data_IF_870196191194
#
_entry.id   IF_870196191194
#
_cell.length_a   1.000
_cell.length_b   1.000
_cell.length_c   1.000
_cell.angle_alpha   90.00
_cell.angle_beta   90.00
_cell.angle_gamma   90.00
#
_symmetry.space_group_name_H-M   'P 1'
#
loop_
_entity.id
_entity.type
_entity.pdbx_description
1 polymer ?
#
# COMPACT_ATOMS: atom_id res chain seq x y z
N UNK A 1 -0.02 8.82 19.71
CA UNK A 1 1.33 8.26 19.92
C UNK A 1 2.31 9.17 18.89
N UNK A 2 3.70 9.51 19.62
CA UNK A 2 4.57 9.84 19.24
C UNK A 2 5.40 8.70 18.01
N UNK A 3 6.11 8.83 17.39
CA UNK A 3 6.86 7.74 16.63
C UNK A 3 8.09 8.35 16.29
N UNK A 4 7.86 9.88 16.41
CA UNK A 4 9.34 10.67 16.28
C UNK A 4 11.08 9.87 17.36
N UNK A 5 10.49 9.41 18.19
CA UNK A 5 11.96 8.76 18.62
C UNK A 5 11.82 7.03 18.06
N UNK A 6 11.43 6.16 17.41
CA UNK A 6 11.56 5.28 17.27
C UNK A 6 12.91 4.96 16.11
N UNK A 7 14.16 4.10 16.49
CA UNK A 7 14.73 3.53 15.59
C UNK A 7 14.19 3.83 13.75
N UNK A 8 15.07 3.84 12.86
CA UNK A 8 14.93 3.66 11.42
C UNK A 8 15.09 2.09 11.40
N UNK A 9 13.98 1.60 10.26
CA UNK A 9 14.61 0.51 9.88
C UNK A 9 15.77 -0.05 8.45
N UNK A 10 16.31 1.44 7.95
CA UNK A 10 16.90 1.11 7.26
C UNK A 10 16.07 0.90 5.68
N UNK A 11 15.02 0.20 5.75
CA UNK A 11 14.08 0.31 4.41
C UNK A 11 13.66 1.29 3.73
N UNK A 12 13.98 1.29 2.36
CA UNK A 12 13.65 2.24 1.98
C UNK A 12 12.10 2.05 0.89
N UNK A 13 11.21 3.24 0.75
CA UNK A 13 9.83 2.94 0.12
C UNK A 13 9.31 3.61 -1.04
N UNK A 14 9.41 2.98 -2.16
CA UNK A 14 8.66 4.02 -3.08
C UNK A 14 7.62 4.76 -3.33
N UNK A 15 7.36 5.62 -3.88
CA UNK A 15 6.14 6.40 -4.40
C UNK A 15 6.10 7.99 -4.07
N UNK A 16 5.24 8.72 -4.42
CA UNK A 16 5.36 10.32 -4.11
C UNK A 16 5.31 10.62 -3.11
N UNK A 17 4.82 9.71 -1.70
CA UNK A 17 4.38 10.69 -0.66
C UNK A 17 5.75 10.42 -0.08
N UNK A 18 5.78 11.14 1.39
CA UNK A 18 6.93 11.39 2.08
C UNK A 18 6.55 10.05 3.09
N UNK A 19 7.39 8.77 3.14
CA UNK A 19 7.71 8.02 4.03
C UNK A 19 8.84 7.65 4.63
N UNK A 20 8.94 7.12 5.82
CA UNK A 20 9.83 6.43 7.02
C UNK A 20 9.93 5.11 7.43
N UNK A 21 10.86 4.39 7.15
CA UNK A 21 10.62 2.96 7.76
C UNK A 21 11.08 3.28 9.32
N UNK A 22 10.61 2.21 10.44
CA UNK A 22 11.02 2.81 11.79
C UNK A 22 10.78 0.84 11.99
N UNK A 23 11.26 0.94 13.38
CA UNK A 23 11.25 -0.29 14.02
C UNK A 23 10.51 0.11 15.25
N UNK A 24 9.56 -1.01 15.64
CA UNK A 24 8.88 -1.28 16.66
C UNK A 24 8.33 -2.03 17.27
N UNK A 25 9.53 -2.46 18.79
CA UNK A 25 10.02 -3.89 18.90
C UNK A 25 10.76 -4.82 18.24
N UNK A 26 11.08 -4.32 17.21
CA UNK A 26 12.23 -5.15 16.42
C UNK A 26 11.26 -5.54 15.14
N UNK A 27 10.29 -5.44 15.04
CA UNK A 27 9.31 -5.13 13.91
C UNK A 27 9.32 -4.16 12.75
N UNK A 28 9.16 -4.15 11.72
CA UNK A 28 9.68 -2.87 10.41
C UNK A 28 7.89 -2.61 10.35
N UNK A 29 7.70 -1.16 10.59
CA UNK A 29 6.71 -0.19 9.92
C UNK A 29 7.10 0.86 9.19
N UNK A 30 6.36 1.04 8.45
CA UNK A 30 5.94 2.45 7.51
C UNK A 30 5.35 3.71 8.34
N UNK A 31 6.13 4.68 8.11
CA UNK A 31 5.15 5.67 8.58
C UNK A 31 4.97 6.42 7.34
N UNK A 32 3.91 7.26 7.15
CA UNK A 32 3.45 7.54 6.09
C UNK A 32 2.87 9.28 6.64
N UNK A 33 3.29 10.30 6.03
CA UNK A 33 3.21 11.56 6.74
C UNK A 33 1.46 12.05 5.62
N UNK A 34 1.14 12.96 6.58
CA UNK A 34 0.49 13.59 5.63
C UNK A 34 1.00 14.81 4.71
N UNK A 35 0.05 14.55 3.73
CA UNK A 35 0.94 15.36 2.12
C UNK A 35 0.22 16.93 2.42
N UNK A 36 1.55 17.67 1.95
CA UNK A 36 1.19 19.12 1.97
C UNK A 36 0.36 19.73 0.46
N UNK A 37 -0.63 19.92 0.59
CA UNK A 37 -1.49 20.67 -0.17
C UNK A 37 -1.44 22.69 -0.05
N UNK A 38 -1.46 23.15 -1.52
CA UNK A 38 -1.94 24.52 -1.27
C UNK A 38 -3.31 24.50 -0.46
N UNK A 39 -4.10 24.10 0.52
CA UNK A 39 -4.85 24.41 1.14
C UNK A 39 -4.42 23.94 2.23
N UNK A 40 -3.28 23.19 2.27
CA UNK A 40 -2.91 22.98 3.78
C UNK A 40 -2.32 21.54 3.84
N UNK A 41 -2.63 20.61 5.23
CA UNK A 41 -2.32 19.62 5.08
C UNK A 41 -3.36 18.59 4.58
N UNK A 42 -3.07 17.72 4.19
CA UNK A 42 -4.51 16.53 3.43
C UNK A 42 -4.57 15.47 4.91
N UNK A 43 -5.78 15.61 4.60
CA UNK A 43 -6.21 14.27 5.53
C UNK A 43 -5.99 12.80 5.03
N UNK A 44 -4.81 12.69 3.97
CA UNK A 44 -4.35 11.46 3.75
C UNK A 44 -4.25 10.08 4.47
N UNK A 45 -3.17 10.28 5.20
CA UNK A 45 -3.26 9.69 6.26
C UNK A 45 -4.58 9.13 6.90
N UNK A 46 -5.31 9.97 6.86
CA UNK A 46 -6.94 9.25 7.89
C UNK A 46 -7.27 8.22 6.76
N UNK A 47 -7.64 8.40 5.62
CA UNK A 47 -8.11 7.71 4.45
C UNK A 47 -7.58 6.23 4.18
N UNK A 48 -6.15 6.29 4.79
CA UNK A 48 -5.52 5.06 4.70
C UNK A 48 -5.93 4.35 6.14
N UNK A 49 -6.15 5.09 7.26
CA UNK A 49 -6.37 4.39 8.31
C UNK A 49 -8.19 3.85 8.52
N UNK A 50 -8.55 4.38 8.16
CA UNK A 50 -10.17 3.94 7.76
C UNK A 50 -10.29 3.41 6.92
N UNK A 51 -9.41 3.27 5.71
CA UNK A 51 -10.08 2.21 4.50
C UNK A 51 -9.44 0.84 4.91
N UNK A 52 -8.28 0.84 5.69
CA UNK A 52 -7.62 -0.48 6.58
C UNK A 52 -8.88 -0.98 7.60
N UNK A 53 -9.14 -0.27 8.19
CA UNK A 53 -10.55 -0.56 9.33
C UNK A 53 -11.63 -1.29 8.16
N UNK A 54 -12.35 -0.15 7.48
CA UNK A 54 -13.43 -0.51 6.83
C UNK A 54 -12.83 -2.42 6.01
N UNK A 55 -11.68 -2.32 5.87
CA UNK A 55 -11.46 -4.12 4.56
C UNK A 55 -11.36 -4.93 5.80
N UNK A 56 -11.01 -4.40 7.54
CA UNK A 56 -11.16 -5.73 8.19
C UNK A 56 -12.56 -5.91 8.70
N UNK A 57 -13.34 -5.13 8.77
CA UNK A 57 -14.61 -4.90 9.28
C UNK A 57 -15.32 -5.96 8.47
N UNK A 58 -15.56 -5.85 7.60
CA UNK A 58 -15.57 -6.25 6.09
C UNK A 58 -14.99 -7.98 5.97
N UNK A 59 -14.16 -8.26 7.04
CA UNK A 59 -13.91 -9.84 6.95
C UNK A 59 -12.73 -10.03 5.44
N UNK A 60 -11.89 -9.08 4.95
CA UNK A 60 -10.73 -8.85 4.13
C UNK A 60 -9.82 -8.52 5.30
N UNK A 61 -8.40 -9.43 4.97
CA UNK A 61 -7.21 -9.26 5.66
C UNK A 61 -6.73 -7.84 4.85
N UNK A 62 -6.50 -6.96 5.83
CA UNK A 62 -5.68 -5.61 4.99
C UNK A 62 -4.37 -5.04 6.57
N UNK A 63 -3.69 -4.37 6.17
CA UNK A 63 -2.68 -3.81 6.52
C UNK A 63 -3.27 -2.93 7.92
N UNK A 64 -2.69 -3.88 8.87
CA UNK A 64 -2.84 -2.98 10.48
C UNK A 64 -2.17 -1.60 10.24
N UNK A 65 -2.86 -0.56 10.97
CA UNK A 65 -2.48 0.79 10.96
C UNK A 65 -2.70 1.68 11.79
N UNK A 66 -2.00 2.24 12.46
CA UNK A 66 -2.26 3.04 13.60
C UNK A 66 -1.91 4.54 13.13
N UNK A 67 -2.49 5.99 14.31
CA UNK A 67 -2.75 7.00 14.16
C UNK A 67 -1.68 7.40 14.74
N UNK A 68 -1.25 8.90 14.38
CA UNK A 68 -0.21 9.48 15.87
C UNK A 68 0.17 10.05 14.69
N UNK A 69 1.29 10.95 15.25
CA UNK A 69 2.84 12.15 15.38
C UNK A 69 3.58 11.38 14.95
N UNK A 70 4.87 12.07 13.86
CA UNK A 70 5.87 11.52 13.71
C UNK A 70 6.27 13.04 12.96
N UNK A 71 7.77 13.65 14.33
CA UNK A 71 8.32 15.23 13.97
C UNK A 71 7.24 15.93 13.74
N UNK A 72 6.45 16.22 14.72
CA UNK A 72 5.05 16.84 15.06
C UNK A 72 4.08 16.87 13.92
N UNK A 73 4.25 16.00 12.52
CA UNK A 73 3.25 16.07 11.73
C UNK A 73 2.17 14.86 12.02
N UNK A 74 0.89 14.82 11.51
CA UNK A 74 0.25 13.65 11.81
C UNK A 74 0.51 12.85 10.70
N UNK A 75 0.33 11.46 11.58
CA UNK A 75 0.92 10.26 10.59
C UNK A 75 -0.09 8.82 10.56
N UNK A 76 -0.26 8.11 9.51
CA UNK A 76 -0.41 6.90 9.33
C UNK A 76 0.84 5.99 9.85
N UNK A 77 0.73 4.97 10.77
CA UNK A 77 1.73 4.10 10.92
C UNK A 77 1.48 2.34 10.12
N UNK A 78 1.88 2.07 9.18
CA UNK A 78 1.63 0.34 9.45
C UNK A 78 2.20 -0.27 9.51
N UNK A 79 1.85 -1.43 9.72
CA UNK A 79 3.27 -2.66 9.92
C UNK A 79 3.24 -3.22 8.74
N UNK A 80 4.65 -3.05 8.25
CA UNK A 80 5.32 -3.79 6.63
C UNK A 80 4.92 -4.85 7.38
N UNK A 81 4.37 -5.85 5.70
CA UNK A 81 3.95 -7.07 5.80
C UNK A 81 5.22 -8.13 4.46
N UNK A 82 6.06 -7.55 4.07
CA UNK A 82 7.08 -7.86 3.93
C UNK A 82 7.88 -8.70 4.34
N UNK A 83 7.98 -9.88 4.02
CA UNK A 83 9.16 -10.54 5.04
C UNK A 83 9.86 -11.60 3.97
N UNK A 84 11.12 -11.35 5.11
CA UNK A 84 12.45 -12.35 4.54
C UNK A 84 13.01 -12.28 2.96
N UNK A 85 12.68 -13.50 2.22
CA UNK A 85 12.60 -13.18 0.86
C UNK A 85 11.60 -13.01 0.04
N UNK A 86 10.47 -12.37 0.53
CA UNK A 86 8.97 -11.44 -0.02
C UNK A 86 9.37 -10.53 -1.18
N UNK A 87 9.23 -10.37 -2.11
CA UNK A 87 9.60 -9.04 -3.25
C UNK A 87 7.81 -8.55 -3.41
N UNK A 88 7.76 -7.16 -2.68
CA UNK A 88 6.92 -6.47 -3.23
C UNK A 88 6.67 -5.80 -4.53
N UNK A 89 5.55 -6.32 -5.67
CA UNK A 89 5.19 -5.88 -6.86
C UNK A 89 4.74 -5.09 -6.94
N UNK A 90 4.20 -3.84 -6.78
CA UNK A 90 3.63 -2.78 -7.22
C UNK A 90 2.17 -3.32 -8.44
N UNK A 91 1.19 -2.95 -8.65
CA UNK A 91 0.33 -3.66 -9.44
C UNK A 91 0.61 -2.63 -10.87
N UNK A 92 0.92 -1.37 -10.81
CA UNK A 92 1.47 -1.02 -11.88
C UNK A 92 2.43 -1.83 -12.32
N UNK A 93 3.72 -1.87 -11.52
CA UNK A 93 4.78 -2.99 -12.41
C UNK A 93 4.60 -4.28 -13.30
N UNK A 94 3.09 -4.93 -12.05
CA UNK A 94 3.02 -5.90 -13.19
C UNK A 94 2.14 -5.68 -14.88
N UNK A 95 1.36 -4.22 -14.76
CA UNK A 95 0.83 -4.20 -15.81
C UNK A 95 1.94 -4.30 -17.13
N UNK A 96 3.34 -3.04 -16.43
CA UNK A 96 4.38 -2.54 -17.05
C UNK A 96 4.96 -3.73 -17.86
N UNK A 97 4.92 -4.90 -17.60
CA UNK A 97 5.95 -6.32 -17.91
C UNK A 97 4.75 -7.29 -18.11
N UNK A 98 3.37 -7.36 -18.17
CA UNK A 98 2.96 -7.97 -19.17
C UNK A 98 2.43 -7.47 -20.19
N UNK A 99 1.77 -6.34 -20.56
CA UNK A 99 1.20 -5.12 -21.34
C UNK A 99 2.00 -4.77 -22.26
N UNK A 100 2.11 -4.93 -23.71
CA UNK A 100 3.19 -4.42 -24.40
C UNK A 100 2.63 -2.85 -24.88
N UNK A 101 1.94 -2.21 -23.64
CA UNK A 101 0.95 -1.00 -24.17
C UNK A 101 1.90 0.38 -23.41
N UNK A 102 2.45 1.19 -24.50
CA UNK A 102 2.61 2.96 -23.98
C UNK A 102 2.65 3.01 -22.90
N UNK A 103 3.27 3.91 -22.09
CA UNK A 103 3.11 4.09 -20.50
C UNK A 103 2.05 5.36 -20.81
N UNK A 104 1.16 5.60 -21.53
CA UNK A 104 0.14 6.42 -21.80
C UNK A 104 -1.29 6.50 -21.19
N UNK A 105 -1.46 5.59 -21.29
CA UNK A 105 -3.23 5.12 -20.82
C UNK A 105 -3.27 4.16 -20.06
N UNK A 106 -3.63 4.73 -18.42
CA UNK A 106 -4.10 3.65 -17.07
C UNK A 106 -5.57 3.38 -17.33
N UNK A 107 -5.88 3.23 -18.27
CA UNK A 107 -7.12 2.64 -17.85
C UNK A 107 -7.13 1.07 -18.80
N UNK A 108 -7.25 0.09 -17.44
CA UNK A 108 -6.81 -1.05 -17.49
C UNK A 108 -8.44 -1.86 -17.98
N UNK A 109 -8.53 -2.57 -19.47
CA UNK A 109 -9.62 -3.45 -19.16
C UNK A 109 -9.78 -4.17 -18.39
N UNK A 110 -11.54 -5.17 -18.20
CA UNK A 110 -11.14 -6.04 -17.53
C UNK A 110 -10.29 -7.45 -17.99
N UNK A 111 -10.17 -7.41 -19.40
CA UNK A 111 -9.31 -8.55 -19.67
C UNK A 111 -7.60 -8.36 -19.87
N UNK A 112 -7.60 -6.86 -19.40
CA UNK A 112 -6.35 -6.63 -19.36
C UNK A 112 -5.61 -6.85 -17.82
N UNK A 113 -6.85 -6.80 -16.80
CA UNK A 113 -6.38 -6.78 -15.28
C UNK A 113 -6.24 -8.59 -15.43
N UNK A 114 -7.38 -9.40 -15.67
CA UNK A 114 -7.02 -10.81 -16.23
C UNK A 114 -5.82 -11.44 -16.50
N UNK A 115 -5.76 -10.92 -17.78
CA UNK A 115 -4.06 -11.72 -18.34
C UNK A 115 -2.84 -10.95 -17.75
N UNK A 116 -3.04 -9.81 -17.08
CA UNK A 116 -1.76 -9.25 -15.90
C UNK A 116 -1.98 -10.10 -14.52
N UNK A 117 -2.80 -10.97 -13.98
CA UNK A 117 -2.92 -11.62 -12.99
C UNK A 117 -2.37 -12.74 -13.18
N UNK A 118 -3.37 -13.44 -14.24
CA UNK A 118 -2.69 -14.72 -14.78
C UNK A 118 -1.38 -14.94 -15.63
N UNK A 119 -0.84 -14.04 -16.27
CA UNK A 119 0.40 -14.52 -17.21
C UNK A 119 1.54 -13.93 -16.41
N UNK A 120 1.53 -13.14 -15.80
CA UNK A 120 2.76 -12.25 -14.75
C UNK A 120 3.51 -13.06 -14.01
N UNK A 121 4.79 -13.85 -14.61
CA UNK A 121 5.68 -14.66 -13.93
C UNK A 121 5.97 -14.37 -12.58
N UNK A 122 6.10 -12.78 -12.23
CA UNK A 122 6.22 -12.45 -10.92
C UNK A 122 5.25 -12.83 -10.09
N UNK A 123 4.04 -13.18 -10.05
CA UNK A 123 3.12 -13.39 -9.32
C UNK A 123 3.13 -15.19 -9.08
N UNK A 124 3.18 -15.59 -7.66
CA UNK A 124 3.53 -16.54 -6.67
C UNK A 124 2.17 -17.35 -6.96
N UNK A 125 0.88 -16.52 -6.73
CA UNK A 125 -0.32 -17.12 -6.59
C UNK A 125 -1.39 -16.38 -7.15
N UNK A 126 -1.30 -17.14 -7.86
CA UNK A 126 -2.24 -15.90 -9.37
C UNK A 126 -3.95 -16.52 -8.85
N UNK A 127 -4.32 -17.46 -8.13
CA UNK A 127 -6.11 -17.98 -8.24
C UNK A 127 -5.83 -16.40 -6.44
N UNK A 128 -5.23 -16.84 -5.31
CA UNK A 128 -5.42 -15.88 -4.61
C UNK A 128 -5.34 -14.42 -4.47
N UNK A 129 -4.40 -14.26 -5.68
CA UNK A 129 -4.29 -12.52 -6.23
C UNK A 129 -5.44 -12.51 -6.65
N UNK A 130 -6.23 -13.04 -8.09
CA UNK A 130 -7.57 -12.92 -8.47
C UNK A 130 -9.06 -12.42 -7.51
N UNK A 131 -8.81 -13.43 -6.17
CA UNK A 131 -9.88 -13.15 -5.36
C UNK A 131 -9.46 -11.73 -4.58
N UNK A 132 -8.46 -11.63 -4.34
CA UNK A 132 -7.80 -10.55 -3.67
C UNK A 132 -8.11 -9.03 -3.87
N UNK A 133 -7.74 -9.39 -5.63
CA UNK A 133 -8.29 -8.32 -6.37
C UNK A 133 -9.44 -8.00 -6.61
N UNK A 134 -10.66 -8.19 -6.34
CA UNK A 134 -12.48 -8.79 -6.47
C UNK A 134 -12.42 -8.15 -5.02
N UNK A 135 -11.73 -8.55 -4.41
CA UNK A 135 -12.17 -8.22 -2.46
C UNK A 135 -11.73 -6.82 -2.55
N UNK A 136 -11.02 -6.14 -2.96
CA UNK A 136 -10.59 -5.12 -2.72
C UNK A 136 -11.40 -3.92 -3.86
N UNK A 137 -11.49 -4.26 -5.43
CA UNK A 137 -12.52 -3.83 -6.11
C UNK A 137 -13.96 -3.56 -5.48
N UNK A 138 -14.29 -4.47 -5.43
CA UNK A 138 -15.92 -4.43 -4.67
C UNK A 138 -15.67 -3.53 -3.06
N UNK A 139 -14.95 -3.52 -2.07
CA UNK A 139 -15.02 -2.45 -1.08
C UNK A 139 -14.23 -1.03 -1.18
N UNK A 140 -13.58 -1.10 -3.03
CA UNK A 140 -13.35 0.64 -3.11
C UNK A 140 -14.70 0.96 -3.88
N UNK A 141 -15.76 0.18 -4.25
CA UNK A 141 -16.73 0.56 -5.43
C UNK A 141 -17.91 0.59 -4.34
N UNK A 142 -18.09 1.04 -2.56
CA UNK A 142 -18.55 1.22 -1.75
C UNK A 142 -18.35 2.05 -0.90
#
# INVERSE_FOLDING_TARGET
>A
MDYSKYKSSGRYYTGAERKKGILIQGEPYIVKYAKNSPQGLTCSYLSEYIGSHLFRIAGIEAQETFLGKCDGLPVVVMKDFIGGDEIFVPFNDVGDSTLEQSRERYKYTYEDIMLMLEENMKLTNVEETVRHFWDMYLIDAW
#
